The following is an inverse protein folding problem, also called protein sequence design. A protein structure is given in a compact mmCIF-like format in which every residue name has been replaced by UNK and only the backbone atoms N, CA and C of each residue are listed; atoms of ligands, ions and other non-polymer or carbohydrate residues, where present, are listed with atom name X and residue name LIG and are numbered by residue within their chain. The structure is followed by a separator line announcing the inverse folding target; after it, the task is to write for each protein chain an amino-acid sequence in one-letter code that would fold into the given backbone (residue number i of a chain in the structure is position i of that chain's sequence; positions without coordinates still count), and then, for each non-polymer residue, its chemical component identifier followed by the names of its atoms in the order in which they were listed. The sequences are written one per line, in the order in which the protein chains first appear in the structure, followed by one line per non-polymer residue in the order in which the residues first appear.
data_IF_676517384109
#
_entry.id   IF_676517384109
#
_cell.length_a   1.000
_cell.length_b   1.000
_cell.length_c   1.000
_cell.angle_alpha   90.00
_cell.angle_beta   90.00
_cell.angle_gamma   90.00
#
_symmetry.space_group_name_H-M   'P 1'
#
loop_
_entity.id
_entity.type
_entity.pdbx_description
1 polymer ?
#
# COMPACT_ATOMS: atom_id res chain seq x y z
N UNK A 1 19.80 -15.42 0.73
CA UNK A 1 19.00 -15.47 1.66
C UNK A 1 18.19 -14.29 2.06
N UNK A 2 16.61 -14.45 1.93
CA UNK A 2 15.24 -12.72 2.29
C UNK A 2 15.81 -13.01 3.14
N UNK A 3 16.35 -12.03 4.16
CA UNK A 3 16.19 -12.01 5.45
C UNK A 3 14.77 -12.00 6.47
N UNK A 4 14.25 -13.30 6.96
CA UNK A 4 13.43 -13.44 7.67
C UNK A 4 13.76 -12.51 9.01
N UNK A 5 13.09 -11.39 8.97
CA UNK A 5 13.50 -10.52 10.56
C UNK A 5 14.02 -9.80 10.49
N UNK A 6 14.11 -8.62 9.52
CA UNK A 6 14.76 -7.23 9.45
C UNK A 6 13.69 -6.48 10.39
N UNK A 7 14.26 -5.89 11.38
CA UNK A 7 12.87 -5.10 12.06
C UNK A 7 12.63 -3.59 11.34
N UNK A 8 11.49 -4.17 10.26
CA UNK A 8 10.81 -2.76 9.63
C UNK A 8 9.55 -2.46 10.77
N UNK A 9 10.58 -1.86 11.93
CA UNK A 9 9.47 -0.74 12.72
C UNK A 9 9.20 0.40 12.00
N UNK A 10 8.68 0.23 10.56
CA UNK A 10 8.16 1.96 10.31
C UNK A 10 7.44 2.57 11.38
N UNK A 11 7.74 3.00 12.11
CA UNK A 11 6.80 4.07 12.84
C UNK A 11 5.99 4.66 12.33
N UNK A 12 4.86 4.34 12.26
CA UNK A 12 3.68 5.14 11.25
C UNK A 12 3.68 6.52 12.40
N UNK A 13 4.06 7.83 11.70
CA UNK A 13 2.81 8.76 11.54
C UNK A 13 1.75 8.36 12.64
N UNK A 14 1.51 9.47 13.70
CA UNK A 14 0.27 8.82 14.66
C UNK A 14 -0.82 8.92 13.87
N UNK A 15 -1.19 9.17 12.69
CA UNK A 15 -2.19 10.23 12.47
C UNK A 15 -2.78 9.41 11.65
N UNK A 16 -2.98 8.44 10.48
CA UNK A 16 -3.51 7.39 9.95
C UNK A 16 -4.62 6.48 10.60
N UNK A 17 -5.78 6.99 10.63
CA UNK A 17 -7.12 6.00 11.32
C UNK A 17 -7.86 5.05 10.49
N UNK A 18 -7.68 4.17 10.52
CA UNK A 18 -8.22 2.89 9.94
C UNK A 18 -8.89 2.53 10.08
N UNK A 19 -11.04 2.62 9.42
CA UNK A 19 -12.26 2.09 9.72
C UNK A 19 -11.58 0.40 9.37
N UNK A 20 -11.36 -0.56 9.79
CA UNK A 20 -11.16 -1.92 9.38
C UNK A 20 -11.53 -2.16 7.46
N UNK A 21 -10.27 -2.73 7.60
CA UNK A 21 -10.36 -2.83 6.18
C UNK A 21 -10.61 -4.01 5.43
N UNK A 22 -11.62 -3.80 4.77
CA UNK A 22 -12.55 -5.56 4.20
C UNK A 22 -11.53 -6.59 3.52
N UNK A 23 -12.04 -7.20 3.70
CA UNK A 23 -10.80 -8.47 3.59
C UNK A 23 -10.68 -8.72 2.06
N UNK A 24 -11.52 -8.37 0.84
CA UNK A 24 -11.48 -7.90 -0.32
C UNK A 24 -10.03 -7.47 -0.88
N UNK A 25 -9.80 -6.57 0.13
CA UNK A 25 -8.52 -5.73 -0.01
C UNK A 25 -6.69 -6.73 -0.12
N UNK A 26 -7.50 -7.37 1.04
CA UNK A 26 -6.46 -8.12 1.48
C UNK A 26 -5.58 -9.51 0.57
N UNK A 27 -7.25 -9.98 0.01
CA UNK A 27 -7.01 -11.16 -1.59
C UNK A 27 -6.17 -10.24 -2.47
N UNK A 28 -6.97 -8.72 -3.41
CA UNK A 28 -6.40 -8.09 -4.00
C UNK A 28 -4.83 -7.82 -3.82
N UNK A 29 -4.30 -7.66 -2.34
CA UNK A 29 -2.97 -7.46 -2.23
C UNK A 29 -2.29 -8.99 -2.26
N UNK A 30 -2.79 -10.03 -1.81
CA UNK A 30 -2.51 -11.06 -2.25
C UNK A 30 -1.73 -11.53 -3.89
N UNK A 31 -3.12 -11.39 -5.11
CA UNK A 31 -2.88 -11.12 -5.84
C UNK A 31 -2.34 -10.46 -6.52
N UNK A 32 -2.08 -9.13 -6.26
CA UNK A 32 -0.93 -8.04 -6.76
C UNK A 32 0.44 -8.74 -6.38
N UNK A 33 0.61 -9.67 -5.60
CA UNK A 33 1.83 -9.64 -4.85
C UNK A 33 1.99 -11.14 -5.77
N UNK A 34 1.55 -11.69 -6.24
CA UNK A 34 1.61 -13.17 -7.02
C UNK A 34 1.39 -12.57 -8.77
N UNK A 35 1.45 -11.73 -9.25
CA UNK A 35 1.03 -10.55 -10.10
C UNK A 35 -0.25 -11.29 -11.45
N UNK A 36 -1.15 -11.46 -10.06
CA UNK A 36 -2.17 -12.09 -10.92
C UNK A 36 -3.66 -11.13 -11.28
N UNK A 37 -2.94 -9.34 -10.59
CA UNK A 37 -3.58 -8.36 -10.65
C UNK A 37 -2.46 -7.55 -10.88
N UNK A 38 -2.69 -6.49 -12.05
CA UNK A 38 -1.83 -5.64 -12.79
C UNK A 38 -2.15 -4.23 -11.61
N UNK A 39 -0.53 -3.34 -11.47
CA UNK A 39 -0.51 -2.13 -10.61
C UNK A 39 -1.91 -1.40 -10.52
N UNK A 40 -2.48 -1.31 -12.37
CA UNK A 40 -4.19 -0.63 -11.78
C UNK A 40 -4.75 -1.03 -11.35
N UNK A 41 -5.12 -2.03 -11.40
CA UNK A 41 -6.10 -2.67 -10.67
C UNK A 41 -5.92 -2.86 -9.37
N UNK A 42 -4.65 -2.56 -8.35
CA UNK A 42 -3.94 -3.02 -7.24
C UNK A 42 -4.55 -1.32 -6.62
N UNK A 43 -3.79 -0.44 -7.80
CA UNK A 43 -4.18 0.88 -7.06
C UNK A 43 -5.33 1.61 -6.92
N UNK A 44 -6.23 0.75 -8.22
CA UNK A 44 -7.69 1.37 -8.41
C UNK A 44 -8.82 0.95 -7.13
N UNK A 45 -8.32 -0.04 -5.88
CA UNK A 45 -8.92 -0.98 -5.20
C UNK A 45 -8.37 0.07 -3.81
N UNK A 46 -7.35 0.45 -3.88
CA UNK A 46 -7.08 1.89 -2.77
C UNK A 46 -7.43 2.92 -3.05
N UNK A 47 -7.88 3.51 -3.91
CA UNK A 47 -8.30 4.51 -4.51
C UNK A 47 -9.96 4.29 -3.91
N UNK A 48 -10.27 3.33 -3.98
CA UNK A 48 -11.92 3.06 -3.82
C UNK A 48 -11.71 3.32 -2.30
N UNK A 49 -10.97 2.16 -1.55
CA UNK A 49 -10.83 2.82 0.15
C UNK A 49 -10.47 4.26 0.74
N UNK A 50 -9.79 4.77 -0.07
CA UNK A 50 -10.15 5.95 -0.10
C UNK A 50 -11.26 6.97 -0.09
N UNK A 51 -11.72 6.70 -1.33
CA UNK A 51 -12.76 7.34 -1.74
C UNK A 51 -14.26 7.06 -0.78
N UNK A 52 -13.83 5.70 -0.22
CA UNK A 52 -15.41 5.42 0.54
C UNK A 52 -14.85 6.01 2.21
N UNK A 53 -13.38 6.54 2.45
CA UNK A 53 -13.06 6.96 3.74
C UNK A 53 -13.26 5.77 4.70
N UNK A 54 -12.87 4.51 4.44
CA UNK A 54 -12.17 3.53 5.25
C UNK A 54 -11.01 3.28 5.21
N UNK A 55 -10.23 4.11 4.09
CA UNK A 55 -8.68 4.46 4.42
C UNK A 55 -8.27 6.06 4.34
N UNK A 56 -8.02 6.76 5.70
CA UNK A 56 -7.56 7.90 5.83
C UNK A 56 -6.26 7.88 5.18
N UNK A 57 -5.88 8.38 3.96
CA UNK A 57 -4.42 8.82 4.35
C UNK A 57 -4.22 10.17 4.48
N UNK A 58 -3.63 11.13 4.85
CA UNK A 58 -3.85 12.42 5.56
C UNK A 58 -2.99 13.21 4.24
N UNK A 59 -3.80 14.29 3.27
CA UNK A 59 -3.70 15.01 2.27
C UNK A 59 -2.01 15.14 2.21
N UNK A 60 -1.50 14.21 1.43
CA UNK A 60 0.06 14.22 1.05
C UNK A 60 0.01 14.93 -0.12
N UNK A 61 0.82 16.10 -0.78
CA UNK A 61 0.73 16.78 -1.75
C UNK A 61 1.36 15.03 -2.89
N UNK A 62 0.71 14.90 -3.58
CA UNK A 62 1.29 13.81 -4.50
C UNK A 62 2.56 14.58 -5.27
N UNK A 63 3.58 14.14 -5.02
CA UNK A 63 4.80 14.32 -5.79
C UNK A 63 4.54 14.41 -7.24
N UNK A 64 5.26 15.50 -8.19
CA UNK A 64 5.42 15.40 -9.68
C UNK A 64 5.72 14.84 -9.97
N UNK A 65 4.75 13.09 -10.45
CA UNK A 65 5.38 11.66 -10.47
C UNK A 65 6.01 12.17 -11.84
N UNK A 66 7.29 11.50 -11.92
CA UNK A 66 8.30 11.41 -12.86
C UNK A 66 8.03 9.78 -13.07
N UNK A 67 7.07 8.65 -13.40
CA UNK A 67 7.08 7.28 -13.23
C UNK A 67 6.83 7.45 -14.74
N UNK A 68 7.39 7.36 -15.55
CA UNK A 68 7.96 6.34 -16.83
C UNK A 68 7.74 4.84 -15.97
N UNK A 69 8.38 4.20 -15.37
CA UNK A 69 8.76 2.99 -14.77
C UNK A 69 7.73 1.80 -13.55
N UNK A 70 6.63 2.25 -13.31
CA UNK A 70 5.87 1.44 -12.68
C UNK A 70 5.85 1.36 -11.15
N UNK A 71 5.02 0.69 -10.91
CA UNK A 71 5.75 0.26 -8.98
C UNK A 71 6.57 -0.69 -8.62
N UNK A 72 7.69 -0.38 -8.28
CA UNK A 72 8.64 -1.47 -7.82
C UNK A 72 8.35 -2.64 -7.71
N UNK A 73 8.57 -4.29 -7.60
CA UNK A 73 8.41 -5.47 -7.39
C UNK A 73 8.23 -5.42 -5.80
N UNK A 74 9.33 -4.77 -5.18
CA UNK A 74 9.83 -4.75 -3.43
C UNK A 74 8.26 -4.18 -2.75
N UNK A 75 7.82 -3.52 -3.28
CA UNK A 75 6.17 -3.48 -2.76
C UNK A 75 5.10 -4.43 -2.83
N UNK A 76 5.31 -4.96 -4.03
CA UNK A 76 4.47 -6.02 -4.21
C UNK A 76 4.92 -7.44 -3.67
N UNK A 77 6.03 -7.67 -2.55
CA UNK A 77 6.50 -8.42 -1.57
C UNK A 77 5.91 -7.54 -0.28
N UNK A 78 5.58 -6.68 -0.15
CA UNK A 78 5.12 -6.32 1.28
C UNK A 78 3.43 -5.94 1.46
N UNK A 79 2.99 -6.12 0.13
CA UNK A 79 1.19 -6.36 -0.27
C UNK A 79 1.26 -7.57 0.36
N UNK A 80 1.67 -8.55 -0.21
CA UNK A 80 2.13 -9.81 0.39
C UNK A 80 1.97 -10.70 1.42
N UNK A 81 2.82 -9.84 2.58
CA UNK A 81 3.22 -9.72 3.58
C UNK A 81 2.16 -8.76 4.40
N UNK A 82 1.06 -8.28 3.97
CA UNK A 82 0.02 -7.49 4.76
C UNK A 82 -0.95 -8.27 4.21
N UNK A 83 -1.73 -9.14 3.49
CA UNK A 83 -2.46 -10.14 3.11
C UNK A 83 -2.13 -11.32 3.49
N UNK A 84 -0.91 -11.51 4.11
CA UNK A 84 0.10 -12.78 5.20
C UNK A 84 -0.54 -12.44 6.40
N UNK A 85 -0.93 -11.27 7.02
CA UNK A 85 -1.23 -10.90 7.84
C UNK A 85 -0.11 -10.33 8.95
N UNK A 86 1.54 -10.94 8.07
CA UNK A 86 2.64 -10.71 8.72
C UNK A 86 3.05 -8.87 8.90
N UNK A 87 2.27 -8.10 8.02
CA UNK A 87 2.14 -6.62 8.69
C UNK A 87 0.62 -6.10 8.86
N UNK A 88 0.59 -5.82 9.86
CA UNK A 88 -0.44 -4.82 10.58
C UNK A 88 -0.74 -3.45 9.40
N UNK A 89 -2.58 -3.51 8.93
CA UNK A 89 -3.14 -2.63 8.55
C UNK A 89 -2.51 -1.26 8.42
N UNK A 90 -1.56 -0.39 10.00
CA UNK A 90 -1.17 0.93 9.69
C UNK A 90 0.26 1.04 9.50
N UNK A 91 1.01 -0.31 9.29
CA UNK A 91 2.05 -0.31 8.58
C UNK A 91 2.23 -0.23 7.04
N UNK A 92 0.87 -1.17 6.71
CA UNK A 92 0.77 -1.32 5.41
C UNK A 92 0.17 0.30 4.64
N UNK A 93 -1.02 0.83 5.22
CA UNK A 93 -1.49 2.01 5.13
C UNK A 93 0.19 3.15 4.93
N UNK A 94 0.91 2.66 5.92
CA UNK A 94 2.43 4.09 6.32
C UNK A 94 2.80 3.75 4.55
N UNK A 95 2.70 2.58 4.48
CA UNK A 95 3.70 2.37 2.99
C UNK A 95 2.91 3.26 1.90
N UNK A 96 1.78 2.46 2.41
CA UNK A 96 1.11 3.36 0.51
C UNK A 96 1.26 5.08 0.91
N UNK A 97 0.68 5.60 1.58
CA UNK A 97 0.79 7.16 2.28
C UNK A 97 2.64 7.86 1.92
N UNK A 98 3.78 6.91 1.49
CA UNK A 98 5.14 7.21 1.55
C UNK A 98 5.20 6.76 -0.39
N UNK A 99 4.76 6.21 -0.43
CA UNK A 99 4.38 5.95 -2.50
C UNK A 99 4.14 7.02 -2.81
N UNK A 100 2.72 7.23 -2.31
CA UNK A 100 2.09 8.94 -2.72
C UNK A 100 2.54 9.94 -2.72
N UNK A 101 3.30 10.50 -1.67
CA UNK A 101 4.51 11.40 -1.57
C UNK A 101 5.77 11.47 -2.08
N UNK A 102 6.25 10.00 -2.40
CA UNK A 102 7.10 9.97 -2.78
C UNK A 102 6.89 10.06 -4.81
N UNK A 103 5.74 10.01 -4.77
CA UNK A 103 5.07 10.11 -6.27
C UNK A 103 5.55 9.00 -7.34
N UNK A 104 5.28 7.68 -6.60
CA UNK A 104 5.68 6.24 -6.97
C UNK A 104 4.49 5.85 -7.60
N UNK A 105 3.26 5.91 -6.37
CA UNK A 105 1.94 5.68 -6.64
C UNK A 105 1.20 6.91 -6.75
N UNK A 106 -0.04 7.02 -8.10
CA UNK A 106 -0.76 8.31 -8.75
C UNK A 106 -2.08 7.58 -8.24
N UNK A 107 -3.13 8.65 -7.14
CA UNK A 107 -4.32 8.54 -6.93
C UNK A 107 -5.01 9.50 -7.52
N UNK A 108 -5.48 9.64 -8.50
CA UNK A 108 -6.48 10.63 -9.41
C UNK A 108 -7.67 10.35 -9.52
#
# INVERSE_FOLDING_TARGET
EVVKGGNTSFTAPPTATITEIPQWIKNNAEWWADDQIDDESFVSGIQYLINQGIMKIPPTTAGSASSSDGIPDWIKGNAGWWAAGQIDDNTFVSGIQWLITNGIMKIS
#
